data_IF_074504553770
#
_entry.id   IF_074504553770
#
_cell.length_a   1.000
_cell.length_b   1.000
_cell.length_c   1.000
_cell.angle_alpha   90.00
_cell.angle_beta   90.00
_cell.angle_gamma   90.00
#
_symmetry.space_group_name_H-M   'P 1'
#
loop_
_entity.id
_entity.type
_entity.pdbx_description
1 polymer ?
#
# COMPACT_ATOMS: atom_id res chain seq x y z
N UNK A 1 62.98 -40.70 -16.65
CA UNK A 1 61.80 -40.40 -15.57
C UNK A 1 61.50 -39.06 -15.70
N UNK A 2 60.25 -38.21 -15.52
CA UNK A 2 60.23 -36.98 -15.72
C UNK A 2 58.52 -37.71 -15.21
N UNK A 3 58.17 -36.99 -13.96
CA UNK A 3 56.82 -37.08 -13.13
C UNK A 3 56.26 -35.78 -13.47
N UNK A 4 55.11 -35.87 -14.48
CA UNK A 4 54.19 -34.78 -14.50
C UNK A 4 53.39 -34.06 -12.80
N UNK A 5 53.55 -33.68 -12.08
CA UNK A 5 52.91 -33.20 -10.82
C UNK A 5 51.68 -32.26 -11.41
N UNK A 6 50.60 -32.80 -11.04
CA UNK A 6 48.80 -32.28 -11.13
C UNK A 6 49.16 -30.51 -10.13
N UNK A 7 49.01 -29.78 -11.10
CA UNK A 7 48.61 -28.74 -10.27
C UNK A 7 47.01 -28.24 -10.45
N UNK A 8 46.23 -29.40 -10.55
CA UNK A 8 44.76 -29.05 -11.00
C UNK A 8 43.40 -28.51 -9.82
N UNK A 9 44.06 -28.35 -8.49
CA UNK A 9 43.56 -28.72 -7.42
C UNK A 9 43.13 -27.06 -7.01
N UNK A 10 43.82 -26.24 -7.15
CA UNK A 10 43.62 -24.75 -6.41
C UNK A 10 42.75 -23.91 -7.16
N UNK A 11 42.91 -24.20 -8.59
CA UNK A 11 42.04 -23.31 -9.63
C UNK A 11 40.26 -23.99 -9.41
N UNK A 12 40.14 -25.46 -9.22
CA UNK A 12 39.19 -25.87 -9.01
C UNK A 12 37.92 -25.49 -7.45
N UNK A 13 38.88 -25.00 -6.47
CA UNK A 13 38.34 -24.86 -5.23
C UNK A 13 38.27 -23.16 -5.55
N UNK A 14 39.11 -22.40 -6.18
CA UNK A 14 38.64 -20.99 -6.65
C UNK A 14 37.13 -20.75 -7.03
N UNK A 15 37.27 -21.64 -8.03
CA UNK A 15 35.95 -21.12 -8.98
C UNK A 15 34.83 -21.88 -8.38
N UNK A 16 34.90 -22.88 -7.58
CA UNK A 16 33.61 -23.32 -6.87
C UNK A 16 33.46 -22.66 -5.88
N UNK A 17 34.47 -21.60 -4.65
CA UNK A 17 33.91 -20.93 -3.67
C UNK A 17 33.48 -19.30 -4.57
N UNK A 18 33.77 -19.00 -5.83
CA UNK A 18 32.91 -18.18 -6.35
C UNK A 18 31.96 -18.36 -6.64
N UNK A 19 31.79 -19.95 -7.32
CA UNK A 19 29.77 -20.25 -7.45
C UNK A 19 29.33 -19.89 -6.41
N UNK A 20 30.15 -20.37 -5.13
CA UNK A 20 29.21 -20.71 -3.97
C UNK A 20 29.05 -19.34 -3.44
N UNK A 21 29.39 -18.33 -3.87
CA UNK A 21 29.50 -16.73 -3.53
C UNK A 21 28.51 -16.08 -4.32
N UNK A 22 28.30 -16.55 -5.58
CA UNK A 22 27.46 -15.91 -6.42
C UNK A 22 25.65 -16.54 -5.69
N UNK A 23 25.49 -17.86 -5.77
CA UNK A 23 24.68 -18.83 -5.88
C UNK A 23 23.31 -17.61 -4.46
N UNK A 24 24.51 -17.28 -3.54
CA UNK A 24 23.72 -16.62 -2.28
C UNK A 24 23.20 -15.48 -2.47
N UNK A 25 23.59 -14.52 -3.46
CA UNK A 25 22.95 -13.32 -3.69
C UNK A 25 21.71 -12.37 -4.59
N UNK A 26 20.90 -14.01 -5.00
CA UNK A 26 19.96 -14.11 -5.94
C UNK A 26 19.09 -14.53 -4.76
N UNK A 27 18.82 -15.10 -4.22
CA UNK A 27 18.09 -15.50 -2.86
C UNK A 27 17.26 -13.63 -2.06
N UNK A 28 18.46 -13.03 -1.68
CA UNK A 28 18.18 -11.58 -1.26
C UNK A 28 16.91 -11.19 -1.70
N UNK A 29 16.31 -10.67 -3.00
CA UNK A 29 15.45 -10.47 -3.21
C UNK A 29 14.25 -10.75 -3.14
N UNK A 30 13.71 -11.99 -3.08
CA UNK A 30 12.60 -12.27 -2.81
C UNK A 30 12.47 -12.64 -1.49
N UNK A 31 13.37 -12.59 -0.57
CA UNK A 31 12.97 -12.26 1.29
C UNK A 31 12.20 -11.00 1.49
N UNK A 32 12.87 -10.24 0.68
CA UNK A 32 12.30 -8.69 1.15
C UNK A 32 10.73 -8.67 0.94
N UNK A 33 10.56 -8.39 -0.24
CA UNK A 33 8.95 -8.41 -0.69
C UNK A 33 8.26 -9.35 0.45
N UNK A 34 8.32 -10.60 0.85
CA UNK A 34 7.68 -11.44 0.99
C UNK A 34 7.85 -11.18 2.89
N UNK A 35 8.89 -10.23 2.98
CA UNK A 35 8.80 -9.79 4.49
C UNK A 35 7.99 -8.57 4.91
N UNK A 36 8.18 -8.11 3.51
CA UNK A 36 7.52 -6.83 3.88
C UNK A 36 6.21 -6.91 3.63
N UNK A 37 5.12 -7.44 3.07
CA UNK A 37 3.91 -8.40 2.95
C UNK A 37 3.60 -8.92 4.35
N UNK A 38 4.44 -9.79 4.69
CA UNK A 38 3.98 -10.30 6.58
C UNK A 38 4.12 -9.39 7.41
N UNK A 39 4.86 -8.32 7.17
CA UNK A 39 4.85 -7.14 8.11
C UNK A 39 3.02 -6.55 7.82
N UNK A 40 3.33 -5.75 6.75
CA UNK A 40 2.03 -4.92 6.93
C UNK A 40 1.18 -5.48 6.16
N UNK A 41 0.46 -6.78 5.71
CA UNK A 41 -0.62 -7.66 5.63
C UNK A 41 -1.62 -7.19 6.52
N UNK A 42 -0.96 -7.70 7.87
CA UNK A 42 -2.11 -6.95 9.27
C UNK A 42 -2.71 -5.48 9.67
N UNK A 43 -2.13 -4.64 9.08
CA UNK A 43 -2.15 -3.02 8.72
C UNK A 43 -3.32 -3.25 8.04
N UNK A 44 -3.96 -4.01 6.57
CA UNK A 44 -4.74 -3.53 5.68
C UNK A 44 -5.84 -4.18 5.99
N UNK A 45 -6.79 -3.19 5.52
CA UNK A 45 -8.28 -3.68 5.91
C UNK A 45 -8.84 -3.77 4.96
N UNK A 46 -10.54 -3.92 4.58
CA UNK A 46 -11.52 -4.14 4.07
C UNK A 46 -12.35 -2.86 4.63
N UNK A 47 -12.37 -2.11 3.74
CA UNK A 47 -13.99 -0.95 4.19
C UNK A 47 -15.06 -1.71 3.67
N UNK A 48 -15.96 -1.75 3.98
CA UNK A 48 -17.24 -1.87 3.82
C UNK A 48 -18.63 -1.32 3.96
N UNK A 49 -19.10 -0.02 3.53
CA UNK A 49 -19.77 0.69 2.94
C UNK A 49 -21.69 0.24 2.80
N UNK A 50 -22.40 1.00 3.73
CA UNK A 50 -24.04 0.29 3.86
C UNK A 50 -24.52 1.95 3.57
N UNK A 51 -25.63 1.55 2.99
CA UNK A 51 -26.91 2.62 3.39
C UNK A 51 -27.48 1.86 4.44
N UNK A 52 -28.28 3.14 4.80
CA UNK A 52 -29.46 3.18 6.05
C UNK A 52 -30.31 1.84 6.20
N UNK A 53 -30.91 1.50 4.97
CA UNK A 53 -31.07 0.14 4.94
C UNK A 53 -30.34 -1.24 5.31
N UNK A 54 -28.97 -0.77 5.13
CA UNK A 54 -28.22 -2.17 5.61
C UNK A 54 -27.28 -2.69 4.25
N UNK A 55 -27.90 -2.49 3.28
CA UNK A 55 -27.22 -2.89 1.76
C UNK A 55 -25.71 -2.48 1.49
N UNK A 56 -24.89 -3.02 1.12
CA UNK A 56 -23.50 -2.73 0.58
C UNK A 56 -23.79 -2.31 -0.51
N UNK A 57 -23.07 -0.74 -0.25
CA UNK A 57 -23.34 0.19 -1.47
C UNK A 57 -22.25 0.27 -2.46
N UNK A 58 -20.72 0.37 -1.44
CA UNK A 58 -19.82 -0.03 -1.86
C UNK A 58 -18.61 -0.55 -0.97
N UNK A 59 -17.45 -0.83 -1.66
CA UNK A 59 -16.49 -1.42 -0.89
C UNK A 59 -15.08 -1.09 -1.30
N UNK A 60 -13.89 -0.93 -0.55
CA UNK A 60 -12.33 -0.79 -0.50
C UNK A 60 -11.56 -1.17 0.16
N UNK A 61 -10.29 -1.04 0.33
CA UNK A 61 -9.35 -1.35 0.59
C UNK A 61 -8.96 -0.26 1.73
N UNK A 62 -8.63 -0.03 3.04
CA UNK A 62 -8.27 0.94 3.75
C UNK A 62 -6.75 0.31 4.58
N UNK A 63 -5.95 1.13 5.58
CA UNK A 63 -4.83 0.56 6.54
C UNK A 63 -4.54 1.49 7.42
N UNK A 64 -4.24 1.32 8.76
CA UNK A 64 -4.04 1.31 9.89
C UNK A 64 -2.95 2.31 10.09
N UNK A 65 -2.99 3.93 10.66
CA UNK A 65 -1.77 4.39 10.31
C UNK A 65 -1.47 4.73 12.02
N UNK A 66 -2.39 4.26 13.04
CA UNK A 66 -1.82 4.23 14.41
C UNK A 66 -2.48 3.01 14.90
N UNK A 67 -1.83 2.58 16.36
CA UNK A 67 -2.18 1.67 17.48
C UNK A 67 -3.87 1.97 17.82
N UNK A 68 -4.16 3.30 17.83
CA UNK A 68 -5.49 3.64 18.58
C UNK A 68 -6.59 3.16 17.33
N UNK A 69 -6.35 2.85 15.87
CA UNK A 69 -7.15 2.52 15.48
C UNK A 69 -8.04 3.51 14.28
N UNK A 70 -6.73 4.00 14.21
CA UNK A 70 -7.39 5.49 12.93
C UNK A 70 -6.52 4.57 11.46
N UNK A 71 -7.79 4.88 10.42
CA UNK A 71 -7.34 4.38 9.52
C UNK A 71 -7.78 5.50 8.09
N UNK A 72 -6.61 4.90 7.12
CA UNK A 72 -6.85 6.00 6.04
C UNK A 72 -7.30 5.11 4.82
N UNK A 73 -8.51 5.50 3.92
CA UNK A 73 -8.92 5.03 3.12
C UNK A 73 -9.53 5.95 2.10
N UNK A 74 -9.65 5.80 0.51
CA UNK A 74 -10.05 6.53 -0.43
C UNK A 74 -11.73 7.31 0.12
N UNK A 75 -12.23 8.17 0.10
CA UNK A 75 -13.04 9.19 0.79
C UNK A 75 -14.10 8.54 -0.69
N UNK A 76 -14.45 8.31 -1.79
CA UNK A 76 -15.60 7.93 -2.44
C UNK A 76 -16.09 6.90 -2.13
N UNK A 77 -15.20 5.97 -1.21
CA UNK A 77 -15.40 4.12 -0.85
C UNK A 77 -16.50 4.69 0.16
N UNK A 78 -16.81 5.72 0.69
CA UNK A 78 -17.63 5.98 2.21
C UNK A 78 -18.72 7.25 1.67
N UNK A 79 -18.15 7.80 0.86
CA UNK A 79 -19.51 8.96 0.75
C UNK A 79 -20.98 8.39 -0.07
N UNK A 80 -22.26 8.58 0.49
CA UNK A 80 -23.53 8.56 0.86
C UNK A 80 -23.62 7.05 1.62
N UNK A 81 -22.21 6.56 2.43
CA UNK A 81 -23.04 5.83 3.50
C UNK A 81 -23.19 5.94 4.82
N UNK A 82 -24.30 5.32 5.43
CA UNK A 82 -24.93 5.58 6.65
C UNK A 82 -24.18 4.76 7.65
N UNK A 83 -23.62 3.77 7.39
CA UNK A 83 -22.79 2.74 8.21
C UNK A 83 -21.95 2.66 7.40
N UNK A 84 -20.21 2.45 7.60
CA UNK A 84 -19.01 1.61 7.25
C UNK A 84 -18.15 0.83 8.70
N UNK A 85 -18.45 -0.42 8.17
CA UNK A 85 -17.33 -1.39 8.90
C UNK A 85 -16.01 -2.00 8.09
N UNK A 86 -14.96 -1.91 9.02
CA UNK A 86 -13.78 -2.22 9.12
C UNK A 86 -13.47 -3.37 8.96
N UNK A 87 -13.12 -4.87 8.17
CA UNK A 87 -13.37 -6.13 8.36
C UNK A 87 -11.07 -6.14 8.33
N UNK A 88 -10.76 -6.40 9.08
CA UNK A 88 -9.19 -7.11 9.23
C UNK A 88 -8.77 -8.05 8.48
N UNK A 89 -7.48 -8.37 8.98
CA UNK A 89 -7.20 -9.35 7.94
C UNK A 89 -7.30 -10.74 8.75
N UNK A 90 -7.48 -10.19 9.77
CA UNK A 90 -8.03 -12.05 10.65
C UNK A 90 -9.23 -12.10 10.61
N UNK A 91 -10.00 -11.61 10.54
CA UNK A 91 -11.34 -11.28 10.07
C UNK A 91 -12.72 -10.33 10.67
N UNK A 92 -11.51 -9.97 12.13
CA UNK A 92 -12.57 -9.23 13.18
C UNK A 92 -13.42 -8.39 12.31
N UNK A 93 -14.39 -7.38 12.70
CA UNK A 93 -15.33 -6.30 12.15
C UNK A 93 -15.36 -5.28 12.96
N UNK A 94 -14.86 -3.95 13.03
CA UNK A 94 -15.14 -3.03 13.97
C UNK A 94 -16.14 -1.55 13.12
N UNK A 95 -17.54 -1.29 13.65
CA UNK A 95 -18.16 -0.20 12.81
C UNK A 95 -16.55 1.08 13.00
N UNK A 96 -16.93 1.63 12.37
CA UNK A 96 -16.51 3.43 11.69
C UNK A 96 -17.13 3.75 12.63
N UNK A 97 -17.20 4.86 13.84
CA UNK A 97 -17.61 5.84 14.47
C UNK A 97 -16.96 7.47 14.39
N UNK A 98 -16.45 7.46 13.56
CA UNK A 98 -15.97 8.72 13.11
C UNK A 98 -15.11 9.29 12.26
N UNK A 99 -15.65 10.29 11.26
CA UNK A 99 -14.29 10.71 10.20
C UNK A 99 -14.11 12.22 11.36
N UNK A 100 -12.51 11.60 11.07
CA UNK A 100 -11.58 12.43 11.53
C UNK A 100 -11.17 13.62 10.60
N UNK A 101 -11.04 13.15 9.66
CA UNK A 101 -10.17 14.07 8.33
C UNK A 101 -10.90 13.72 7.16
N UNK A 102 -11.35 14.40 6.29
CA UNK A 102 -11.12 14.25 4.55
C UNK A 102 -10.52 15.04 3.46
N UNK A 103 -10.29 15.00 2.04
CA UNK A 103 -9.65 15.86 1.52
C UNK A 103 -10.35 15.65 0.57
N UNK A 104 -11.46 16.30 -0.12
CA UNK A 104 -12.29 15.59 -1.52
C UNK A 104 -11.28 15.97 -2.55
N UNK A 105 -10.58 16.80 -2.66
CA UNK A 105 -9.63 16.79 -3.92
C UNK A 105 -8.72 15.99 -4.06
N UNK A 106 -8.46 15.21 -2.49
CA UNK A 106 -7.18 14.05 -3.36
C UNK A 106 -7.80 12.72 -3.11
N UNK A 107 -9.25 12.75 -2.54
CA UNK A 107 -10.29 11.66 -2.43
C UNK A 107 -9.36 10.64 -1.37
N UNK A 108 -9.37 11.51 -0.18
CA UNK A 108 -8.68 10.86 1.15
C UNK A 108 -9.82 11.04 2.33
N UNK A 109 -10.06 9.92 2.73
CA UNK A 109 -10.70 10.31 4.05
C UNK A 109 -9.71 9.64 5.53
N UNK A 110 -9.81 9.71 6.77
CA UNK A 110 -9.11 9.28 7.71
C UNK A 110 -10.97 8.98 8.52
N UNK A 111 -10.53 7.83 9.47
CA UNK A 111 -11.89 7.40 10.37
C UNK A 111 -11.07 6.44 11.77
N UNK A 112 -11.96 6.91 12.74
CA UNK A 112 -12.01 6.22 13.72
C UNK A 112 -12.77 5.01 13.93
N UNK A 113 -12.35 3.72 14.72
CA UNK A 113 -13.20 2.52 14.80
C UNK A 113 -13.92 2.45 16.18
N UNK A 114 -15.02 1.59 16.44
CA UNK A 114 -14.99 1.45 17.42
C UNK A 114 -13.96 0.48 18.36
N UNK A 115 -13.71 0.95 19.54
CA UNK A 115 -12.92 0.35 20.93
C UNK A 115 -11.39 0.97 20.51
N UNK A 116 -10.91 1.48 19.23
CA UNK A 116 -9.52 1.36 19.06
C UNK A 116 -8.64 1.29 19.80
N UNK A 117 -8.89 3.03 20.96
CA UNK A 117 -8.00 3.27 22.34
C UNK A 117 -8.15 2.12 23.35
N UNK A 118 -9.26 1.57 23.39
CA UNK A 118 -9.28 0.50 24.51
C UNK A 118 -8.40 -1.18 24.23
N UNK A 119 -7.47 -1.18 23.35
CA UNK A 119 -7.23 -1.98 22.56
C UNK A 119 -5.76 -2.28 23.42
N UNK A 120 -5.55 -2.81 24.21
CA UNK A 120 -4.11 -2.76 25.42
C UNK A 120 -3.25 -2.80 24.63
N UNK A 121 -3.39 -4.05 23.21
CA UNK A 121 -2.20 -4.23 22.44
C UNK A 121 -1.90 -3.11 21.33
N UNK A 122 -2.87 -2.56 21.27
CA UNK A 122 -3.09 -1.56 19.85
C UNK A 122 -3.10 -2.59 18.43
N UNK A 123 -3.19 -1.81 17.46
CA UNK A 123 -4.05 -2.37 16.09
C UNK A 123 -2.36 -2.16 15.23
N UNK A 124 -1.90 -3.10 14.48
CA UNK A 124 -0.86 -2.96 13.59
C UNK A 124 -0.97 -1.82 12.92
N UNK A 125 -0.25 -1.50 12.97
CA UNK A 125 -0.18 0.09 11.44
C UNK A 125 0.65 0.37 11.18
N UNK A 126 0.87 1.27 9.70
CA UNK A 126 1.66 1.76 8.32
C UNK A 126 2.87 2.48 9.03
N UNK A 127 3.82 2.60 8.72
CA UNK A 127 4.61 3.78 9.30
C UNK A 127 4.26 4.82 7.52
N UNK A 128 4.28 5.61 7.55
CA UNK A 128 3.83 7.09 7.10
C UNK A 128 5.25 7.20 6.59
N UNK A 129 5.78 7.08 4.99
CA UNK A 129 7.24 7.83 4.54
C UNK A 129 6.99 9.49 4.14
N UNK A 130 8.44 9.73 5.02
CA UNK A 130 8.27 11.34 4.84
C UNK A 130 8.72 12.10 3.44
N UNK A 131 8.98 11.56 2.42
CA UNK A 131 9.64 11.78 1.18
C UNK A 131 9.16 11.46 0.27
N UNK A 132 9.16 11.86 -1.16
CA UNK A 132 8.27 11.26 -2.29
C UNK A 132 9.56 10.60 -2.73
N UNK A 133 9.16 9.74 -3.34
CA UNK A 133 10.15 8.51 -4.27
C UNK A 133 10.94 9.46 -5.63
N UNK A 134 12.01 8.62 -5.57
CA UNK A 134 12.26 8.48 -6.96
C UNK A 134 11.73 7.60 -8.06
N UNK A 135 11.75 7.95 -9.53
CA UNK A 135 11.42 7.27 -10.37
C UNK A 135 12.14 6.01 -10.67
N UNK A 136 11.73 4.99 -10.73
CA UNK A 136 12.73 3.83 -10.64
C UNK A 136 12.09 3.10 -9.16
N UNK A 137 12.10 3.28 -8.49
CA UNK A 137 11.58 3.08 -7.18
C UNK A 137 10.67 1.83 -7.24
N UNK A 138 10.98 0.52 -6.29
CA UNK A 138 10.55 -0.11 -6.31
C UNK A 138 9.26 -0.14 -5.16
N UNK A 139 8.32 -0.51 -5.96
CA UNK A 139 6.84 -0.56 -4.66
C UNK A 139 6.36 -1.59 -4.69
N UNK A 140 5.20 -1.65 -3.93
CA UNK A 140 4.33 -3.17 -3.35
C UNK A 140 3.30 -2.49 -3.10
N UNK A 141 2.01 -2.66 -3.92
CA UNK A 141 0.78 -2.90 -3.58
C UNK A 141 -0.16 -3.50 -2.48
N UNK A 142 -0.87 -3.48 -1.38
CA UNK A 142 -1.49 -4.82 -0.90
C UNK A 142 -3.10 -4.16 -0.56
N UNK A 143 -3.61 -4.47 -1.14
CA UNK A 143 -5.28 -4.46 -1.44
C UNK A 143 -5.56 -5.80 -0.77
N UNK A 144 -7.04 -5.68 -0.21
CA UNK A 144 -8.16 -6.75 0.24
C UNK A 144 -9.73 -6.43 -0.74
N UNK A 145 -9.62 -6.83 -2.16
CA UNK A 145 -10.55 -6.32 -2.86
C UNK A 145 -11.32 -8.21 -2.57
N UNK A 146 -12.87 -7.73 -2.33
CA UNK A 146 -14.46 -8.63 -2.17
C UNK A 146 -14.01 -9.93 -1.53
N UNK A 147 -13.29 -9.57 -0.12
CA UNK A 147 -12.98 -10.89 0.64
C UNK A 147 -12.15 -11.99 0.33
N UNK A 148 -11.56 -11.47 -0.87
CA UNK A 148 -10.70 -12.56 -1.51
C UNK A 148 -9.30 -12.10 -0.45
N UNK A 149 -8.30 -13.33 0.16
CA UNK A 149 -7.33 -13.07 0.93
C UNK A 149 -6.59 -11.85 0.12
N UNK A 150 -5.98 -10.93 0.80
CA UNK A 150 -5.21 -9.63 0.40
C UNK A 150 -4.29 -9.72 -0.71
N UNK A 151 -4.98 -9.18 -1.89
CA UNK A 151 -3.60 -9.29 -3.11
C UNK A 151 -2.51 -8.46 -3.27
N UNK A 152 -1.26 -9.12 -2.94
CA UNK A 152 -0.12 -8.15 -3.37
C UNK A 152 0.00 -7.98 -4.75
N UNK A 153 0.59 -6.94 -5.26
CA UNK A 153 0.97 -6.97 -6.62
C UNK A 153 2.38 -5.89 -6.44
N UNK A 154 3.38 -5.96 -7.20
CA UNK A 154 4.28 -5.23 -7.11
C UNK A 154 4.64 -4.40 -8.45
N UNK A 155 5.57 -3.55 -8.26
CA UNK A 155 6.18 -2.61 -9.31
C UNK A 155 6.73 -1.92 -9.48
N UNK A 156 7.15 -0.31 -10.16
CA UNK A 156 7.88 0.44 -9.55
C UNK A 156 7.32 1.95 -10.63
N UNK A 157 7.96 3.06 -9.30
CA UNK A 157 7.50 4.40 -9.76
C UNK A 157 7.77 4.82 -11.05
N UNK A 158 7.10 5.03 -12.22
CA UNK A 158 7.12 5.55 -13.53
C UNK A 158 7.22 6.63 -13.42
N UNK A 159 6.35 7.90 -13.10
CA UNK A 159 6.31 9.26 -13.09
C UNK A 159 6.49 9.85 -11.11
N UNK A 160 6.87 10.71 -11.52
CA UNK A 160 6.16 11.91 -10.55
C UNK A 160 5.74 12.89 -11.47
N UNK A 161 4.44 12.93 -11.18
CA UNK A 161 4.09 14.58 -11.98
C UNK A 161 3.29 15.40 -11.22
N UNK A 162 2.88 16.75 -11.79
CA UNK A 162 2.07 17.67 -11.32
C UNK A 162 0.98 17.91 -12.22
N UNK A 163 -0.45 17.50 -11.42
CA UNK A 163 -1.32 17.53 -12.90
C UNK A 163 -2.59 18.76 -11.89
N UNK A 164 -3.10 19.75 -13.15
CA UNK A 164 -3.51 21.13 -12.63
C UNK A 164 -4.67 21.08 -11.78
N UNK A 165 -5.48 20.00 -12.26
CA UNK A 165 -6.54 19.30 -11.48
C UNK A 165 -6.47 18.26 -10.13
N UNK A 166 -5.37 17.20 -10.15
CA UNK A 166 -5.67 16.75 -9.30
C UNK A 166 -4.25 16.57 -8.54
N UNK A 167 -3.30 17.77 -8.70
CA UNK A 167 -2.33 17.90 -7.45
C UNK A 167 -1.05 16.79 -7.90
N UNK A 168 -0.20 16.24 -7.27
CA UNK A 168 0.85 15.90 -7.07
C UNK A 168 0.26 14.23 -7.34
N UNK A 169 0.89 13.72 -8.42
CA UNK A 169 0.34 12.41 -8.22
C UNK A 169 1.50 11.34 -9.02
N UNK A 170 1.55 9.98 -8.36
CA UNK A 170 2.40 9.26 -8.91
C UNK A 170 2.05 8.11 -9.79
N UNK A 171 3.00 7.79 -10.83
CA UNK A 171 2.48 6.34 -11.54
C UNK A 171 2.97 5.33 -11.17
N UNK A 172 2.58 4.16 -11.07
CA UNK A 172 3.10 2.78 -10.81
C UNK A 172 3.33 2.08 -11.94
N UNK A 173 3.65 1.25 -11.88
CA UNK A 173 3.45 -0.10 -12.75
C UNK A 173 3.04 -1.53 -12.16
N UNK A 174 2.69 -1.42 -10.97
CA UNK A 174 2.32 -2.60 -10.28
C UNK A 174 0.64 -2.64 -10.44
N UNK A 175 0.18 -3.51 -11.01
CA UNK A 175 -1.05 -3.94 -11.30
C UNK A 175 -2.12 -3.65 -10.13
N UNK A 176 -3.36 -3.36 -10.29
CA UNK A 176 -4.21 -2.74 -9.37
C UNK A 176 -6.00 -3.34 -10.28
N UNK A 177 -6.80 -3.40 -9.34
CA UNK A 177 -7.98 -3.47 -9.61
C UNK A 177 -8.96 -3.15 -8.97
N UNK A 178 -10.57 -2.99 -9.64
CA UNK A 178 -11.35 -2.88 -8.53
C UNK A 178 -11.34 -3.25 -7.38
N UNK A 179 -11.84 -2.54 -6.15
CA UNK A 179 -11.43 -2.61 -4.46
C UNK A 179 -10.11 -2.58 -4.06
N UNK A 180 -8.42 -1.97 -5.10
CA UNK A 180 -8.01 -1.60 -4.48
C UNK A 180 -7.76 -0.22 -4.47
N UNK A 181 -8.62 0.43 -4.58
CA UNK A 181 -9.08 2.11 -4.02
C UNK A 181 -8.97 2.12 -2.62
N UNK A 182 -7.68 2.80 -1.91
CA UNK A 182 -7.01 2.86 -0.56
C UNK A 182 -6.07 1.81 -0.20
N UNK A 183 -5.82 0.96 -1.23
CA UNK A 183 -4.40 0.38 -0.53
C UNK A 183 -3.38 0.94 -0.30
N UNK A 184 -2.73 0.69 0.35
CA UNK A 184 -1.06 1.01 0.94
C UNK A 184 -0.66 1.11 -0.27
N UNK A 185 0.44 2.01 -0.84
CA UNK A 185 1.57 1.48 -1.86
C UNK A 185 2.91 2.12 -0.81
N UNK A 186 4.01 1.05 -1.02
CA UNK A 186 4.69 0.92 0.25
C UNK A 186 6.23 0.59 -0.54
N UNK A 187 6.89 1.49 -0.05
CA UNK A 187 8.41 1.26 -0.02
C UNK A 187 8.95 -0.38 0.31
N UNK A 188 9.98 -0.42 -0.67
CA UNK A 188 10.88 -1.53 0.05
C UNK A 188 11.16 -1.59 1.63
N UNK A 189 11.16 -1.02 2.51
CA UNK A 189 11.19 -0.54 4.38
C UNK A 189 9.91 -0.98 4.50
N UNK A 190 8.54 -0.85 4.00
CA UNK A 190 7.35 -0.87 4.38
C UNK A 190 6.67 0.00 4.86
N UNK A 191 7.23 1.22 4.74
CA UNK A 191 6.43 2.56 4.86
C UNK A 191 5.70 3.18 3.58
N UNK A 192 4.41 3.21 3.70
CA UNK A 192 3.43 3.98 2.90
C UNK A 192 4.00 5.26 2.17
N UNK A 193 4.29 5.17 1.03
CA UNK A 193 4.68 6.34 0.31
C UNK A 193 3.22 6.68 -0.01
N UNK A 194 1.83 6.17 -0.60
CA UNK A 194 0.93 6.81 -0.90
C UNK A 194 -0.14 5.40 -0.56
N UNK A 195 -1.43 6.07 -1.16
CA UNK A 195 -2.44 5.37 -1.38
C UNK A 195 -2.65 5.12 -2.91
N UNK A 196 -3.78 3.91 -3.23
CA UNK A 196 -4.11 3.60 -4.51
C UNK A 196 -5.40 4.23 -5.05
N UNK A 197 -5.52 5.22 -5.39
CA UNK A 197 -6.84 5.43 -6.23
C UNK A 197 -6.55 4.46 -8.14
N UNK A 198 -7.73 4.07 -8.20
CA UNK A 198 -8.07 3.03 -9.33
C UNK A 198 -8.51 4.86 -10.23
N UNK A 199 -7.81 4.91 -11.13
CA UNK A 199 -8.01 6.47 -12.39
C UNK A 199 -8.17 5.62 -13.47
N UNK A 200 -9.66 5.25 -13.91
CA UNK A 200 -9.65 5.39 -15.13
C UNK A 200 -9.51 6.39 -16.21
N UNK A 201 -8.61 6.46 -17.00
CA UNK A 201 -8.33 7.23 -18.37
C UNK A 201 -9.23 6.87 -19.56
N UNK A 202 -10.28 7.67 -20.04
CA UNK A 202 -11.24 7.28 -21.31
C UNK A 202 -10.40 7.00 -21.99
N UNK A 203 -10.33 5.72 -23.18
CA UNK A 203 -9.58 5.46 -24.04
C UNK A 203 -10.41 6.30 -25.32
N UNK A 204 -10.41 7.01 -26.21
CA UNK A 204 -11.02 7.15 -27.54
C UNK A 204 -11.11 6.55 -27.89
N UNK A 205 -12.57 6.84 -28.13
CA UNK A 205 -13.50 5.42 -29.05
C UNK A 205 -12.66 5.23 -30.29
N UNK A 206 -12.18 4.26 -30.47
CA UNK A 206 -11.66 3.57 -31.53
C UNK A 206 -10.08 3.27 -31.38
N UNK A 207 -9.15 2.79 -30.26
CA UNK A 207 -8.26 2.99 -29.69
C UNK A 207 -8.37 1.22 -28.52
N UNK A 208 -8.37 0.37 -29.37
CA UNK A 208 -8.22 -1.35 -29.10
C UNK A 208 -7.07 -1.13 -28.24
N UNK A 209 -6.87 -0.92 -27.03
CA UNK A 209 -5.58 -0.51 -26.38
C UNK A 209 -5.93 1.31 -25.02
N UNK A 210 -6.83 0.94 -25.10
CA UNK A 210 -6.99 1.45 -23.26
C UNK A 210 -5.27 1.50 -22.53
N UNK A 211 -4.24 1.91 -22.50
CA UNK A 211 -3.49 2.26 -21.51
C UNK A 211 -3.91 2.70 -20.41
N UNK A 212 -4.98 1.56 -19.60
CA UNK A 212 -5.03 1.95 -17.67
C UNK A 212 -3.74 2.67 -17.29
N UNK A 213 -3.80 3.60 -17.07
CA UNK A 213 -2.71 4.08 -15.94
C UNK A 213 -2.99 4.16 -14.75
N UNK A 214 -2.47 3.56 -14.03
CA UNK A 214 -2.62 3.45 -12.67
C UNK A 214 -2.16 4.52 -12.18
N UNK A 215 -2.89 5.29 -11.18
CA UNK A 215 -2.44 7.07 -10.55
C UNK A 215 -2.80 6.74 -9.19
N UNK A 216 -1.55 7.16 -8.55
CA UNK A 216 -1.71 6.91 -7.04
C UNK A 216 -1.23 8.37 -6.55
N UNK A 217 -2.05 9.08 -5.40
CA UNK A 217 -1.92 10.68 -5.34
C UNK A 217 -0.87 10.32 -3.81
N UNK A 218 -0.03 11.36 -3.74
CA UNK A 218 0.86 11.59 -2.64
C UNK A 218 0.09 12.04 -1.52
N UNK A 219 0.49 11.11 -0.74
CA UNK A 219 -0.11 12.04 0.84
C UNK A 219 1.42 13.00 1.07
N UNK A 220 0.61 14.09 1.18
CA UNK A 220 1.83 14.97 1.47
C UNK A 220 1.95 14.84 3.15
N UNK A 221 3.59 14.70 3.38
CA UNK A 221 4.26 14.10 4.66
C UNK A 221 3.86 15.60 5.55
N UNK A 222 3.45 16.61 5.07
CA UNK A 222 3.24 17.72 5.85
C UNK A 222 1.73 17.71 6.20
N UNK A 223 0.65 17.31 5.30
CA UNK A 223 -0.83 17.43 5.30
C UNK A 223 -1.16 16.10 6.58
N UNK A 224 -1.13 14.78 6.50
CA UNK A 224 -1.05 13.82 8.04
C UNK A 224 -0.76 14.34 9.23
N UNK A 225 0.74 15.13 9.00
CA UNK A 225 0.81 16.00 10.35
C UNK A 225 0.34 17.36 10.61
N UNK A 226 -0.43 17.58 9.57
CA UNK A 226 -1.20 19.06 9.66
C UNK A 226 -2.80 18.10 9.85
N UNK A 227 -3.24 17.42 9.61
CA UNK A 227 -4.66 17.12 10.05
C UNK A 227 -3.90 16.12 11.90
N UNK A 228 -3.13 15.81 11.81
CA UNK A 228 -2.75 15.90 13.81
C UNK A 228 -2.37 16.84 14.18
N UNK A 229 -1.80 17.76 13.35
CA UNK A 229 -1.24 19.64 14.03
C UNK A 229 -2.83 20.19 14.11
N UNK A 230 -3.83 19.97 13.55
CA UNK A 230 -5.17 20.55 13.77
C UNK A 230 -6.25 19.81 14.95
N UNK A 231 -5.98 19.01 14.90
CA UNK A 231 -6.09 18.03 16.48
C UNK A 231 -5.40 18.64 17.83
N UNK A 232 -4.23 18.64 17.67
CA UNK A 232 -3.85 19.20 18.32
C UNK A 232 -3.83 20.43 19.15
N UNK A 233 -4.17 21.54 18.51
CA UNK A 233 -4.80 22.42 18.96
C UNK A 233 -6.25 23.19 19.44
N UNK A 234 -7.16 21.58 19.52
CA UNK A 234 -8.61 21.56 20.06
C UNK A 234 -8.74 20.23 21.42
N UNK A 235 -7.67 20.68 22.13
CA UNK A 235 -7.25 20.33 23.56
C UNK A 235 -7.11 21.54 24.30
#
# INVERSE_FOLDING_TARGET
>A
MRTLRIETGLAAVSLLSLLLAYGSLAGCKQDSIRAIVGKAKPAVVMIIAKDAAGEVIAQGTGFFISADGHIVTSRHVMVGADLAEVKTAEGKTYVVTGVLAEDEGADIIEVAIEGGERISAGFPFLPLASALPAEGERVVVIGSPFALESTVSDGLVSAVREMPSTGQIIQITAPISPGSSGSPVLNLQGEVLWFCKVMAQGGQRGSQGGREYIVVRVLPSADLRLLSSVLSQLK
#
